data_IF_619552029640
#
_entry.id   IF_619552029640
#
_cell.length_a   1.000
_cell.length_b   1.000
_cell.length_c   1.000
_cell.angle_alpha   90.00
_cell.angle_beta   90.00
_cell.angle_gamma   90.00
#
_symmetry.space_group_name_H-M   'P 1'
#
loop_
_entity.id
_entity.type
_entity.pdbx_description
1 polymer ?
#
# COMPACT_ATOMS: atom_id res chain seq x y z
N UNK A 1 -0.56 -3.81 17.04
CA UNK A 1 -0.23 -2.83 17.39
C UNK A 1 -1.13 -1.80 16.52
N UNK A 2 -2.23 -1.04 17.20
CA UNK A 2 -3.56 -0.68 16.45
C UNK A 2 -3.72 1.05 16.82
N UNK A 3 -3.77 1.24 15.90
CA UNK A 3 -3.83 3.32 15.15
C UNK A 3 -4.74 3.46 14.97
N UNK A 4 -5.32 2.56 14.64
CA UNK A 4 -6.90 3.20 13.67
C UNK A 4 -7.70 4.49 13.91
N UNK A 5 -8.44 5.34 13.65
CA UNK A 5 -9.53 6.18 13.88
C UNK A 5 -8.78 7.34 14.46
N UNK A 6 -7.42 7.75 13.96
CA UNK A 6 -6.55 8.68 14.20
C UNK A 6 -6.45 10.10 13.31
N UNK A 7 -6.05 11.52 13.94
CA UNK A 7 -5.83 11.92 12.92
C UNK A 7 -4.06 12.13 12.43
N UNK A 8 -3.61 11.04 11.77
CA UNK A 8 -2.35 10.35 11.48
C UNK A 8 -2.30 10.98 9.89
N UNK A 9 -1.59 11.98 9.89
CA UNK A 9 -1.17 12.31 8.40
C UNK A 9 -0.13 11.95 7.46
N UNK A 10 1.09 11.17 8.47
CA UNK A 10 2.09 10.99 8.16
C UNK A 10 2.77 9.89 9.03
N UNK A 11 3.63 9.03 8.41
CA UNK A 11 4.60 7.94 8.82
C UNK A 11 5.99 8.68 8.96
N UNK A 12 6.47 8.87 10.11
CA UNK A 12 7.59 9.37 9.77
C UNK A 12 9.03 8.51 9.55
N UNK A 13 9.93 8.59 9.80
CA UNK A 13 11.23 7.71 9.90
C UNK A 13 11.25 7.48 11.28
N UNK A 14 11.32 5.75 11.11
CA UNK A 14 11.33 5.36 12.26
C UNK A 14 10.45 5.12 13.42
N UNK A 15 9.10 5.87 13.01
CA UNK A 15 8.26 6.03 13.73
C UNK A 15 7.57 4.95 14.66
N UNK A 16 8.28 3.58 14.28
CA UNK A 16 7.86 2.34 14.59
C UNK A 16 9.28 1.56 15.15
N UNK A 17 10.23 2.35 15.38
CA UNK A 17 11.23 1.82 15.53
C UNK A 17 11.89 0.65 16.86
N UNK A 18 12.77 -0.08 16.86
CA UNK A 18 12.13 -1.60 17.77
C UNK A 18 11.36 -2.43 18.25
N UNK A 19 10.06 -1.99 17.30
CA UNK A 19 9.22 -2.86 17.19
C UNK A 19 9.86 -3.78 16.29
N UNK A 20 10.74 -4.46 16.83
CA UNK A 20 11.12 -6.07 15.87
C UNK A 20 9.72 -7.37 15.96
N UNK A 21 9.61 -7.48 16.91
CA UNK A 21 8.45 -8.31 17.12
C UNK A 21 7.25 -8.31 16.84
N UNK A 22 6.54 -6.65 16.33
CA UNK A 22 5.41 -6.46 15.79
C UNK A 22 4.91 -7.37 14.33
N UNK A 23 4.09 -7.88 14.92
CA UNK A 23 3.31 -9.28 13.47
C UNK A 23 2.28 -8.30 12.71
N UNK A 24 1.21 -7.45 13.52
CA UNK A 24 0.50 -6.67 13.06
C UNK A 24 0.19 -5.19 13.30
N UNK A 25 0.42 -4.43 12.08
CA UNK A 25 -0.16 -2.69 12.34
C UNK A 25 -1.49 -2.39 11.83
N UNK A 26 -2.12 -1.56 12.93
CA UNK A 26 -3.72 -1.57 12.46
C UNK A 26 -3.67 -0.08 12.43
N UNK A 27 -3.46 0.67 10.87
CA UNK A 27 -3.37 1.98 10.52
C UNK A 27 -4.69 2.69 9.92
N UNK A 28 -5.60 2.08 9.81
CA UNK A 28 -6.44 1.59 8.73
C UNK A 28 -7.76 3.47 9.22
N UNK A 29 -8.59 3.75 8.77
CA UNK A 29 -9.19 4.88 9.23
C UNK A 29 -8.41 6.02 9.74
N UNK A 30 -7.28 6.63 8.94
CA UNK A 30 -6.56 8.04 9.01
C UNK A 30 -6.64 8.90 8.10
N UNK A 31 -5.82 9.57 8.14
CA UNK A 31 -5.42 10.88 7.21
C UNK A 31 -3.89 10.48 6.67
N UNK A 32 -3.27 9.29 6.69
CA UNK A 32 -2.40 9.06 5.82
C UNK A 32 -2.08 9.54 4.60
N UNK A 33 -1.52 10.80 4.41
CA UNK A 33 -0.82 10.98 2.89
C UNK A 33 0.22 10.39 2.29
N UNK A 34 1.13 10.21 3.48
CA UNK A 34 2.89 10.23 3.04
C UNK A 34 3.68 9.39 4.71
N UNK A 35 4.02 8.71 4.07
CA UNK A 35 4.72 7.13 4.25
C UNK A 35 6.49 8.18 4.07
N UNK A 36 7.09 7.69 5.37
CA UNK A 36 8.38 7.92 5.12
C UNK A 36 9.35 6.41 4.86
N UNK A 37 10.45 7.07 3.78
CA UNK A 37 11.50 5.17 3.19
C UNK A 37 11.63 4.55 4.23
N UNK A 38 11.66 5.07 4.98
CA UNK A 38 12.36 4.41 6.66
C UNK A 38 11.11 4.05 8.09
N UNK A 39 9.89 4.48 8.03
CA UNK A 39 8.94 4.51 8.47
C UNK A 39 8.71 3.06 9.03
N UNK A 40 8.78 1.67 8.34
CA UNK A 40 8.80 0.18 8.45
C UNK A 40 10.18 -0.44 8.97
N UNK A 41 11.37 0.46 9.12
CA UNK A 41 12.57 -0.03 8.93
C UNK A 41 12.90 -1.65 10.01
N UNK A 42 12.79 -1.32 11.19
CA UNK A 42 12.47 -2.32 11.99
C UNK A 42 11.38 -3.22 11.96
N UNK A 43 10.54 -3.31 11.32
CA UNK A 43 9.68 -4.59 11.60
C UNK A 43 9.47 -5.59 10.80
N UNK A 44 10.70 -6.24 11.06
CA UNK A 44 11.16 -7.41 10.21
C UNK A 44 10.20 -8.81 10.66
N UNK A 45 9.23 -8.89 12.02
CA UNK A 45 8.14 -9.70 12.35
C UNK A 45 7.03 -9.34 11.59
N UNK A 46 6.53 -8.60 11.27
CA UNK A 46 5.49 -8.10 10.38
C UNK A 46 4.97 -8.83 9.27
N UNK A 47 3.93 -9.18 9.39
CA UNK A 47 2.58 -9.94 8.50
C UNK A 47 1.99 -9.58 7.97
N UNK A 48 1.18 -8.30 8.35
CA UNK A 48 0.24 -7.48 7.94
C UNK A 48 -0.23 -6.38 8.55
N UNK A 49 -0.25 -5.14 7.04
CA UNK A 49 -0.56 -3.79 8.34
C UNK A 49 -1.59 -3.36 7.23
N UNK A 50 -2.56 -2.74 8.03
CA UNK A 50 -3.62 -2.08 7.20
C UNK A 50 -3.82 -0.80 6.86
N UNK A 51 -3.87 -0.26 5.58
CA UNK A 51 -3.99 1.41 5.45
C UNK A 51 -5.21 1.64 4.62
N UNK A 52 -5.87 0.70 4.97
CA UNK A 52 -7.36 1.12 4.16
C UNK A 52 -8.11 2.65 4.79
N UNK A 53 -8.84 3.20 3.76
CA UNK A 53 -9.73 4.25 3.96
C UNK A 53 -8.50 5.64 4.95
N UNK A 54 -7.64 6.05 3.88
CA UNK A 54 -6.71 7.08 3.94
C UNK A 54 -6.43 7.83 2.95
N UNK A 55 -5.33 8.74 2.96
CA UNK A 55 -5.25 10.16 1.67
C UNK A 55 -3.92 9.64 1.04
N UNK A 56 -4.15 8.11 0.66
CA UNK A 56 -2.61 7.69 0.19
C UNK A 56 -2.80 7.74 -1.01
N UNK A 57 -2.21 8.44 -1.84
CA UNK A 57 -2.02 8.67 -3.62
C UNK A 57 -0.91 7.90 -4.58
N UNK A 58 -0.06 7.57 -3.52
CA UNK A 58 0.89 6.55 -4.11
C UNK A 58 1.71 6.56 -3.15
N UNK A 59 2.67 5.31 -3.19
CA UNK A 59 3.34 4.66 -2.19
C UNK A 59 4.80 3.76 -3.04
N UNK A 60 5.30 4.75 -2.60
CA UNK A 60 7.01 4.22 -2.87
C UNK A 60 6.89 2.73 -1.99
N UNK A 61 7.04 1.41 -3.12
CA UNK A 61 6.69 0.24 -2.42
C UNK A 61 8.22 -0.35 -1.42
N UNK A 62 9.41 0.50 -1.77
CA UNK A 62 10.57 0.59 -1.15
C UNK A 62 10.36 0.14 0.53
N UNK A 63 9.60 1.12 1.21
CA UNK A 63 8.84 1.82 2.61
C UNK A 63 9.07 -0.09 2.69
N UNK A 64 8.31 -1.12 1.81
CA UNK A 64 8.00 -1.97 2.63
C UNK A 64 9.29 -3.50 2.04
N UNK A 65 9.84 -3.48 1.36
CA UNK A 65 11.44 -4.26 1.13
C UNK A 65 11.74 -4.79 1.95
N UNK A 66 12.03 -4.39 3.26
CA UNK A 66 12.43 -5.19 4.61
C UNK A 66 11.75 -5.94 5.14
N UNK A 67 10.12 -6.15 4.71
CA UNK A 67 9.56 -6.83 5.68
C UNK A 67 9.56 -7.95 4.82
N UNK A 68 10.24 -9.23 5.24
CA UNK A 68 10.59 -10.17 4.93
C UNK A 68 9.60 -11.24 5.15
N UNK A 69 9.01 -11.05 6.17
CA UNK A 69 7.19 -11.75 6.69
C UNK A 69 6.23 -11.49 6.21
N UNK A 70 6.09 -10.69 5.44
CA UNK A 70 4.65 -9.62 5.15
C UNK A 70 4.04 -10.71 4.18
N UNK A 71 2.78 -10.55 4.52
CA UNK A 71 1.83 -11.70 3.84
C UNK A 71 0.75 -10.84 3.55
N UNK A 72 0.41 -10.10 4.36
CA UNK A 72 -0.91 -8.97 3.78
C UNK A 72 -0.59 -7.40 3.75
N UNK A 73 -1.09 -6.69 3.13
CA UNK A 73 -1.45 -5.53 2.93
C UNK A 73 -2.90 -5.15 2.41
N UNK A 74 -3.37 -4.16 3.25
CA UNK A 74 -4.94 -3.70 2.91
C UNK A 74 -4.77 -2.47 2.18
N UNK A 75 -4.98 -2.10 0.92
CA UNK A 75 -4.35 -0.68 0.93
C UNK A 75 -6.19 0.09 -0.06
N UNK A 76 -7.31 -0.99 -0.21
CA UNK A 76 -8.25 -0.37 -0.51
C UNK A 76 -9.12 1.21 -0.02
N UNK A 77 -10.17 1.95 -0.57
CA UNK A 77 -10.70 3.05 0.32
C UNK A 77 -8.79 4.03 0.23
N UNK A 78 -8.14 4.58 -0.83
CA UNK A 78 -7.38 5.21 -0.63
C UNK A 78 -7.75 5.95 -2.22
N UNK A 79 -7.22 7.37 -2.81
CA UNK A 79 -7.19 7.68 -3.78
C UNK A 79 -6.26 7.42 -4.70
N UNK A 80 -5.57 6.37 -4.93
CA UNK A 80 -5.04 5.96 -5.35
C UNK A 80 -4.77 6.60 -7.23
N UNK A 81 -3.51 6.93 -7.42
CA UNK A 81 -3.36 7.37 -8.66
C UNK A 81 -2.30 6.41 -9.53
N UNK A 82 -3.32 5.96 -10.52
CA UNK A 82 -2.47 4.77 -11.45
C UNK A 82 -2.10 5.38 -12.52
N UNK A 83 -0.73 5.80 -12.39
CA UNK A 83 -0.36 6.67 -13.64
C UNK A 83 1.12 7.18 -13.08
N UNK A 84 1.81 6.22 -13.18
CA UNK A 84 3.43 5.60 -12.87
C UNK A 84 4.14 4.24 -12.29
N UNK A 85 4.88 4.50 -12.75
CA UNK A 85 5.98 2.99 -12.22
C UNK A 85 5.60 2.51 -10.87
N UNK A 86 5.61 3.12 -10.15
CA UNK A 86 5.22 3.15 -8.42
C UNK A 86 4.35 2.21 -8.05
N UNK A 87 3.15 2.42 -8.96
CA UNK A 87 1.55 1.70 -9.03
C UNK A 87 2.11 -0.02 -9.79
N UNK A 88 2.39 0.23 -10.57
CA UNK A 88 2.89 -1.21 -11.26
C UNK A 88 3.72 -1.93 -10.10
N UNK A 89 4.91 -1.43 -9.76
CA UNK A 89 5.54 -2.17 -8.41
C UNK A 89 4.27 -2.28 -7.79
N UNK A 90 3.90 -1.58 -6.95
CA UNK A 90 2.65 -1.72 -5.87
C UNK A 90 1.81 -3.03 -6.31
N UNK A 91 1.18 -3.06 -7.69
CA UNK A 91 0.44 -4.20 -8.28
C UNK A 91 1.12 -5.36 -7.87
N UNK A 92 2.51 -5.26 -8.44
CA UNK A 92 3.61 -6.78 -8.34
C UNK A 92 3.41 -7.07 -7.19
N UNK A 93 3.84 -6.25 -6.03
CA UNK A 93 3.72 -6.50 -4.73
C UNK A 93 2.24 -7.36 -4.25
N UNK A 94 1.26 -6.71 -4.42
CA UNK A 94 -0.02 -7.14 -4.43
C UNK A 94 -0.47 -8.28 -4.56
N UNK A 95 0.34 -8.69 -6.03
CA UNK A 95 0.41 -10.01 -6.71
C UNK A 95 0.50 -11.39 -5.75
N UNK A 96 2.07 -11.36 -4.93
CA UNK A 96 2.74 -11.76 -4.40
C UNK A 96 2.39 -12.06 -3.46
N UNK A 97 1.28 -11.82 -2.57
CA UNK A 97 1.13 -11.45 -1.33
C UNK A 97 0.05 -12.58 -0.87
N UNK A 98 0.02 -13.62 -0.06
CA UNK A 98 -1.15 -14.62 0.20
C UNK A 98 -1.90 -14.23 0.32
N UNK A 99 -2.09 -12.99 0.92
CA UNK A 99 -3.66 -12.35 1.39
C UNK A 99 -3.62 -11.02 0.43
N UNK A 100 -2.31 -11.02 -0.28
CA UNK A 100 -2.80 -9.15 -0.60
C UNK A 100 -4.24 -8.75 -1.42
N UNK A 101 -4.62 -7.61 -1.26
CA UNK A 101 -6.21 -7.67 -1.94
C UNK A 101 -6.42 -6.53 -2.93
N UNK A 102 -5.51 -7.08 -4.00
CA UNK A 102 -5.54 -6.61 -5.07
C UNK A 102 -6.85 -6.10 -5.99
N UNK A 103 -8.02 -7.18 -5.62
CA UNK A 103 -9.37 -6.97 -6.30
C UNK A 103 -10.12 -5.73 -5.14
N UNK A 104 -9.49 -5.33 -4.29
CA UNK A 104 -10.36 -4.32 -3.54
C UNK A 104 -9.25 -3.01 -3.77
N UNK A 105 -8.03 -2.84 -4.24
CA UNK A 105 -7.15 -2.06 -4.40
C UNK A 105 -7.78 -1.42 -5.99
N UNK A 106 -8.73 0.19 -5.50
CA UNK A 106 -9.42 0.39 -6.70
C UNK A 106 -8.39 2.49 -7.07
N UNK A 107 -8.38 2.49 -8.43
CA UNK A 107 -7.61 3.81 -8.96
C UNK A 107 -8.74 5.04 -8.43
N UNK A 108 -8.20 6.12 -8.57
CA UNK A 108 -9.12 7.00 -8.29
C UNK A 108 -10.08 7.95 -9.81
N UNK A 109 -10.14 6.65 -10.82
CA UNK A 109 -10.40 6.52 -11.42
C UNK A 109 -11.98 5.71 -11.51
N UNK A 110 -11.87 4.96 -10.46
CA UNK A 110 -12.71 3.72 -9.94
C UNK A 110 -12.46 2.37 -10.88
N UNK A 111 -11.43 2.59 -11.58
CA UNK A 111 -11.26 1.26 -12.03
C UNK A 111 -10.19 0.36 -11.44
N UNK A 112 -9.74 -1.15 -11.62
CA UNK A 112 -9.33 -1.79 -10.39
C UNK A 112 -7.61 -1.82 -11.04
N UNK A 113 -6.61 -1.27 -10.07
CA UNK A 113 -5.01 -1.62 -9.94
C UNK A 113 -5.02 -2.58 -10.77
N UNK A 114 -5.27 -3.86 -10.34
CA UNK A 114 -5.46 -5.17 -11.38
C UNK A 114 -5.27 -4.81 -13.10
N UNK A 115 -6.20 -4.37 -13.42
CA UNK A 115 -7.00 -3.79 -14.79
C UNK A 115 -6.00 -2.64 -15.45
N UNK A 116 -5.11 -2.11 -14.77
CA UNK A 116 -4.49 -1.17 -15.71
C UNK A 116 -2.82 -1.74 -16.19
N UNK A 117 -2.71 -1.31 -17.56
CA UNK A 117 -1.37 -1.78 -17.82
C UNK A 117 -0.05 -0.37 -17.25
N UNK A 118 0.86 -1.03 -17.33
CA UNK A 118 1.84 0.22 -16.81
C UNK A 118 3.50 -0.58 -18.11
N UNK A 119 2.96 -0.68 -19.05
CA UNK A 119 4.03 -0.82 -20.25
C UNK A 119 5.28 0.17 -20.34
N UNK A 120 4.55 1.14 -20.28
CA UNK A 120 5.16 2.53 -20.34
C UNK A 120 5.26 3.54 -19.17
N UNK A 121 4.71 2.90 -17.94
CA UNK A 121 4.76 3.82 -16.62
C UNK A 121 3.49 4.71 -16.58
N UNK A 122 2.52 4.77 -17.77
CA UNK A 122 1.60 6.30 -17.84
C UNK A 122 0.38 5.60 -17.03
N UNK A 123 0.35 4.14 -16.81
CA UNK A 123 -1.26 3.26 -16.00
C UNK A 123 -2.00 3.40 -17.35
N UNK A 124 -2.13 2.76 -18.60
CA UNK A 124 -3.44 3.30 -19.05
C UNK A 124 -3.82 1.68 -19.13
N UNK A 125 -5.57 1.64 -19.14
CA UNK A 125 -6.44 0.76 -18.81
C UNK A 125 -6.18 -0.38 -19.73
N UNK A 126 -6.19 -1.60 -19.81
CA UNK A 126 -6.17 -2.88 -19.98
C UNK A 126 -7.06 -2.81 -21.35
N UNK A 127 -7.26 -3.04 -22.40
CA UNK A 127 -8.17 -3.00 -23.40
C UNK A 127 -9.51 -4.18 -23.48
N UNK A 128 -9.76 -5.03 -22.43
CA UNK A 128 -10.25 -5.65 -22.01
C UNK A 128 -12.20 -5.41 -22.24
N UNK A 129 -12.43 -4.30 -21.49
CA UNK A 129 -13.94 -3.65 -21.70
C UNK A 129 -14.00 -2.62 -22.66
N UNK A 130 -14.36 -3.19 -23.60
CA UNK A 130 -15.37 -2.22 -25.05
C UNK A 130 -15.87 -3.41 -25.65
N UNK A 131 -16.90 -4.44 -25.55
CA UNK A 131 -17.54 -5.14 -26.26
C UNK A 131 -18.90 -5.33 -25.09
#
# INVERSE_FOLDING_TARGET
MTLQTNPITTLEANVFKELTTLEVLILHDNQISTVDANAFSDLTALRGVTLHNNHITTIDVNVLNGLTALIYVEISDNPLKCTNCEMKQLRMLLERLVYGNLTSAICDGGTLLADYDFDDCTGSMLQHDLN
#
